data_IF_881037547326
#
_entry.id   IF_881037547326
#
_cell.length_a   1.000
_cell.length_b   1.000
_cell.length_c   1.000
_cell.angle_alpha   90.00
_cell.angle_beta   90.00
_cell.angle_gamma   90.00
#
_symmetry.space_group_name_H-M   'P 1'
#
loop_
_entity.id
_entity.type
_entity.pdbx_description
1 polymer ?
#
# COMPACT_ATOMS: atom_id res chain seq x y z
N UNK A 1 15.77 3.05 -7.05
CA UNK A 1 14.87 2.19 -8.53
C UNK A 1 13.27 2.70 -7.84
N UNK A 2 12.49 2.88 -8.34
CA UNK A 2 11.15 2.80 -7.78
C UNK A 2 10.73 1.36 -7.89
N UNK A 3 10.26 1.13 -6.78
CA UNK A 3 9.70 -0.71 -6.40
C UNK A 3 8.24 -0.23 -6.56
N UNK A 4 7.70 -0.86 -7.70
CA UNK A 4 6.16 -0.94 -8.17
C UNK A 4 5.42 -2.49 -8.21
N UNK A 5 4.76 -2.34 -7.00
CA UNK A 5 3.96 -3.93 -6.78
C UNK A 5 1.93 -3.20 -7.61
N UNK A 6 1.57 -4.39 -8.59
CA UNK A 6 0.21 -4.09 -8.76
C UNK A 6 -0.69 -5.32 -8.18
N UNK A 7 -2.04 -5.41 -8.00
CA UNK A 7 -3.09 -5.69 -7.74
C UNK A 7 -3.31 -6.44 -8.75
N UNK A 8 -3.62 -8.11 -8.06
CA UNK A 8 -3.82 -8.65 -9.06
C UNK A 8 -5.06 -8.82 -10.03
N UNK A 9 -4.65 -8.65 -11.21
CA UNK A 9 -5.53 -8.50 -12.72
C UNK A 9 -6.69 -9.59 -12.93
N UNK A 10 -6.67 -10.72 -12.04
CA UNK A 10 -7.78 -11.26 -11.70
C UNK A 10 -9.03 -11.08 -11.55
N UNK A 11 -9.69 -10.02 -11.45
CA UNK A 11 -10.53 -9.47 -10.55
C UNK A 11 -11.01 -8.24 -11.68
N UNK A 12 -10.01 -7.37 -12.10
CA UNK A 12 -9.90 -6.30 -13.21
C UNK A 12 -9.03 -6.25 -13.83
N UNK A 13 -8.60 -6.70 -15.37
CA UNK A 13 -7.39 -7.11 -15.91
C UNK A 13 -6.89 -5.77 -16.09
N UNK A 14 -7.67 -4.43 -16.48
CA UNK A 14 -7.55 -3.21 -17.26
C UNK A 14 -7.30 -2.10 -16.22
N UNK A 15 -7.99 -2.29 -15.04
CA UNK A 15 -7.76 -1.49 -13.88
C UNK A 15 -6.89 -1.91 -12.85
N UNK A 16 -5.64 -2.08 -12.50
CA UNK A 16 -5.30 -2.61 -12.02
C UNK A 16 -5.02 -1.30 -10.84
N UNK A 17 -4.90 -1.26 -9.35
CA UNK A 17 -4.50 -0.61 -8.12
C UNK A 17 -2.79 -0.69 -8.21
N UNK A 18 -2.27 0.07 -8.16
CA UNK A 18 -0.64 0.31 -8.10
C UNK A 18 -0.45 0.98 -6.82
N UNK A 19 0.65 0.43 -6.30
CA UNK A 19 1.74 0.97 -4.96
C UNK A 19 2.86 0.99 -5.34
N UNK A 20 3.36 2.41 -5.53
CA UNK A 20 4.49 2.84 -6.47
C UNK A 20 5.50 3.75 -5.19
N UNK A 21 6.75 3.01 -4.56
CA UNK A 21 7.52 3.35 -4.00
C UNK A 21 8.57 4.40 -4.05
N UNK A 22 8.85 5.54 -4.10
CA UNK A 22 10.16 6.53 -4.03
C UNK A 22 10.72 6.45 -2.74
N UNK A 23 11.73 7.30 -2.72
CA UNK A 23 12.76 7.68 -1.71
C UNK A 23 12.06 8.66 -0.85
N UNK A 24 10.73 9.13 -0.54
CA UNK A 24 10.37 10.16 -0.24
C UNK A 24 8.82 9.52 1.03
N UNK A 25 8.38 8.51 0.04
CA UNK A 25 7.45 7.98 0.65
C UNK A 25 6.43 7.23 -0.29
N UNK A 26 5.35 7.20 -0.52
CA UNK A 26 4.44 6.24 -1.50
C UNK A 26 3.45 6.19 -2.42
N UNK A 27 3.23 6.28 -3.43
CA UNK A 27 2.01 6.27 -4.05
C UNK A 27 1.03 5.54 -4.02
N UNK A 28 -0.36 5.49 -4.15
CA UNK A 28 -1.47 4.78 -4.24
C UNK A 28 -2.21 5.16 -5.03
N UNK A 29 -2.51 4.53 -6.01
CA UNK A 29 -2.90 4.62 -7.54
C UNK A 29 -4.49 3.68 -7.48
N UNK A 30 -5.49 3.85 -7.11
CA UNK A 30 -6.81 3.27 -7.01
C UNK A 30 -7.21 3.60 -8.58
N UNK A 31 -7.32 2.66 -9.29
CA UNK A 31 -8.01 2.41 -10.33
C UNK A 31 -9.25 1.50 -10.00
N UNK A 32 -10.05 2.72 -11.08
CA UNK A 32 -11.46 2.30 -10.62
C UNK A 32 -12.09 2.72 -12.17
N UNK A 33 -12.89 1.93 -13.55
CA UNK A 33 -13.67 2.64 -14.73
C UNK A 33 -14.04 3.96 -14.51
N UNK A 34 -14.19 4.57 -13.61
CA UNK A 34 -14.38 5.62 -13.05
C UNK A 34 -14.49 6.59 -12.12
N UNK A 35 -13.06 7.69 -12.10
CA UNK A 35 -12.93 8.37 -10.82
C UNK A 35 -11.99 7.44 -10.03
N UNK A 36 -10.70 7.34 -10.72
CA UNK A 36 -9.54 6.69 -9.78
C UNK A 36 -9.09 7.80 -8.74
N UNK A 37 -7.93 7.34 -8.17
CA UNK A 37 -7.84 8.34 -7.32
C UNK A 37 -5.89 8.00 -7.23
N UNK A 38 -5.17 8.75 -7.08
CA UNK A 38 -3.69 9.07 -6.49
C UNK A 38 -3.65 9.63 -5.05
N UNK A 39 -2.83 8.77 -4.44
CA UNK A 39 -2.81 9.05 -3.01
C UNK A 39 -1.23 9.32 -2.91
N UNK A 40 -0.69 10.27 -2.51
CA UNK A 40 0.54 9.96 -2.04
C UNK A 40 1.35 10.34 -0.84
N UNK A 41 1.44 9.62 0.21
CA UNK A 41 1.92 9.79 1.42
C UNK A 41 3.54 9.92 1.87
N UNK A 42 4.20 10.37 2.27
CA UNK A 42 5.51 10.62 3.00
C UNK A 42 5.40 9.90 4.10
N UNK A 43 7.14 9.03 4.12
CA UNK A 43 6.87 7.84 4.65
C UNK A 43 6.76 8.62 6.79
N UNK A 44 7.43 9.69 6.96
CA UNK A 44 7.11 10.52 8.22
C UNK A 44 5.65 10.08 8.94
N UNK A 45 4.72 10.20 8.03
CA UNK A 45 3.59 10.38 8.13
C UNK A 45 2.25 9.55 8.29
N UNK A 46 3.19 8.35 7.83
CA UNK A 46 2.07 7.12 7.99
C UNK A 46 2.81 6.34 9.67
N UNK A 47 1.14 6.37 10.11
CA UNK A 47 1.70 5.82 11.97
C UNK A 47 1.12 4.43 11.52
N UNK A 48 0.39 3.54 10.79
CA UNK A 48 0.70 2.12 10.73
C UNK A 48 0.59 1.70 9.52
N UNK A 49 0.69 0.52 9.45
CA UNK A 49 0.45 -0.50 7.73
C UNK A 49 -0.04 -1.78 8.41
N UNK A 50 -1.73 -2.22 8.23
CA UNK A 50 -2.41 -3.25 8.56
C UNK A 50 -2.82 -4.16 7.39
N UNK A 51 -2.88 -5.32 7.36
CA UNK A 51 -3.44 -6.50 6.09
C UNK A 51 -4.13 -7.15 6.60
N UNK A 52 -5.41 -6.68 5.82
CA UNK A 52 -6.69 -7.68 6.10
C UNK A 52 -6.61 -9.23 4.54
N UNK A 53 -6.47 -10.44 5.24
CA UNK A 53 -6.91 -11.25 4.52
C UNK A 53 -7.82 -11.87 4.33
N UNK A 54 -8.21 -11.86 3.18
CA UNK A 54 -9.50 -12.19 2.53
C UNK A 54 -9.25 -13.72 2.04
N UNK A 55 -9.78 -14.62 1.58
CA UNK A 55 -10.19 -15.71 0.96
C UNK A 55 -9.16 -16.09 -0.14
N UNK A 56 -9.11 -15.42 -0.70
CA UNK A 56 -7.94 -15.39 -2.13
C UNK A 56 -6.90 -14.40 -2.05
N UNK A 57 -7.45 -12.98 -1.77
CA UNK A 57 -6.70 -11.56 -1.92
C UNK A 57 -6.55 -10.88 -0.53
N UNK A 58 -5.51 -9.58 -0.56
CA UNK A 58 -5.22 -9.17 0.85
C UNK A 58 -6.01 -7.84 0.33
N UNK A 59 -5.96 -7.06 1.24
CA UNK A 59 -6.51 -5.42 1.60
C UNK A 59 -5.49 -5.18 2.39
N UNK A 60 -4.83 -3.93 1.79
CA UNK A 60 -3.80 -3.24 2.70
C UNK A 60 -4.52 -1.73 3.09
N UNK A 61 -4.10 -1.74 4.67
CA UNK A 61 -5.06 -0.52 4.94
C UNK A 61 -3.92 0.34 5.27
N UNK A 62 -3.30 1.13 4.83
CA UNK A 62 -2.65 2.65 5.35
C UNK A 62 -3.26 3.52 6.28
N UNK A 63 -2.45 3.94 7.57
CA UNK A 63 -3.30 4.95 8.62
C UNK A 63 -2.13 5.52 8.37
N UNK A 64 -2.32 7.14 7.89
CA UNK A 64 -1.77 8.14 7.71
C UNK A 64 -2.05 8.92 9.41
N UNK A 65 -1.35 9.76 9.56
CA UNK A 65 -1.47 10.89 11.08
C UNK A 65 -2.45 11.63 10.70
N UNK A 66 -2.53 12.09 10.14
CA UNK A 66 -3.05 13.37 9.95
C UNK A 66 -4.67 13.55 8.89
N UNK A 67 -4.55 12.23 8.08
CA UNK A 67 -5.65 12.06 7.12
C UNK A 67 -6.69 10.94 6.70
N UNK A 68 -7.78 10.76 6.44
CA UNK A 68 -8.63 8.87 6.38
C UNK A 68 -7.60 7.76 5.93
N UNK A 69 -7.96 7.35 6.48
CA UNK A 69 -7.60 5.63 5.75
C UNK A 69 -7.27 5.50 4.60
N UNK A 70 -6.10 5.17 3.93
CA UNK A 70 -5.81 4.54 2.24
C UNK A 70 -6.30 3.21 2.63
N UNK A 71 -7.40 2.52 1.50
CA UNK A 71 -7.26 1.22 1.58
C UNK A 71 -7.35 0.74 -0.15
N UNK A 72 -6.58 -0.08 -0.07
CA UNK A 72 -5.89 -0.55 -1.29
C UNK A 72 -6.17 -2.30 -1.21
N UNK A 73 -6.92 -2.73 -2.37
CA UNK A 73 -7.56 -4.09 -2.80
C UNK A 73 -6.80 -4.93 -3.42
N UNK A 74 -7.11 -5.96 -4.00
CA UNK A 74 -6.62 -7.45 -4.56
C UNK A 74 -5.61 -7.84 -4.25
N UNK A 75 -4.56 -7.39 -3.58
CA UNK A 75 -3.44 -7.85 -3.60
C UNK A 75 -2.70 -9.42 -3.27
N UNK A 76 -1.64 -9.97 -4.15
CA UNK A 76 -1.57 -11.48 -3.63
C UNK A 76 -1.29 -11.43 -2.23
N UNK A 77 -1.22 -12.69 -1.22
CA UNK A 77 -0.74 -12.53 0.43
C UNK A 77 0.37 -12.11 0.34
N UNK A 78 1.59 -12.40 -0.68
CA UNK A 78 2.87 -12.21 -0.99
C UNK A 78 2.97 -10.94 -0.62
N UNK A 79 2.42 -10.16 -2.25
CA UNK A 79 2.60 -8.81 -2.28
C UNK A 79 1.95 -7.81 -1.52
N UNK A 80 1.21 -8.30 -0.76
CA UNK A 80 0.88 -7.62 0.66
C UNK A 80 1.34 -7.17 1.82
N UNK A 81 1.97 -8.31 2.17
CA UNK A 81 3.25 -8.94 3.06
C UNK A 81 4.59 -8.09 2.93
N UNK A 82 4.95 -8.09 1.45
CA UNK A 82 6.07 -7.26 0.84
C UNK A 82 6.04 -5.66 1.06
N UNK A 83 4.83 -5.38 0.86
CA UNK A 83 4.61 -4.04 0.44
C UNK A 83 4.48 -3.83 1.70
N UNK A 84 3.47 -4.41 3.13
CA UNK A 84 3.63 -3.78 4.15
C UNK A 84 4.95 -3.86 4.92
N UNK A 85 6.02 -4.78 5.04
CA UNK A 85 7.24 -4.57 4.82
C UNK A 85 8.50 -3.57 4.54
N UNK A 86 7.86 -2.99 3.48
CA UNK A 86 8.80 -1.95 2.57
C UNK A 86 8.56 -0.61 2.87
N UNK A 87 6.80 -0.39 3.51
CA UNK A 87 6.62 0.42 3.96
C UNK A 87 7.13 0.68 5.41
N UNK A 88 7.02 -0.12 6.58
CA UNK A 88 7.45 -0.41 7.70
C UNK A 88 9.37 -0.25 8.03
N UNK A 89 9.76 -0.09 7.22
CA UNK A 89 11.48 -0.12 7.16
C UNK A 89 11.67 1.27 6.70
N UNK A 90 10.74 1.58 6.26
CA UNK A 90 10.89 3.18 5.64
C UNK A 90 10.45 4.17 6.74
N UNK A 91 9.34 3.52 7.31
CA UNK A 91 8.94 4.68 8.75
C UNK A 91 9.82 4.96 9.28
N UNK A 92 10.32 6.25 9.89
CA UNK A 92 11.46 6.50 10.51
C UNK A 92 10.87 5.70 12.35
N UNK A 93 10.17 6.50 12.77
CA UNK A 93 8.96 5.72 13.98
C UNK A 93 8.88 4.71 14.35
N UNK A 94 8.75 3.85 13.46
CA UNK A 94 8.61 2.40 13.48
C UNK A 94 9.98 0.71 13.52
N UNK A 95 11.21 1.50 13.01
CA UNK A 95 12.05 0.96 13.14
C UNK A 95 13.04 0.77 13.89
N UNK A 96 12.57 1.03 15.50
CA UNK A 96 12.99 0.89 16.91
C UNK A 96 12.76 -0.18 17.36
N UNK A 97 11.51 -0.99 17.32
CA UNK A 97 11.85 -2.37 18.22
C UNK A 97 12.74 -3.51 17.85
N UNK A 98 13.83 -3.79 18.41
CA UNK A 98 14.47 -4.73 18.54
C UNK A 98 13.94 -5.79 19.01
N UNK A 99 14.02 -7.23 17.96
CA UNK A 99 13.60 -8.62 18.60
C UNK A 99 13.46 -9.14 19.80
#
# INVERSE_FOLDING_TARGET
MAEVFKSSGFKDPINRDVVEFNDKGVTFRVNKLIGGTDNFVFYGDISGVEIDNGLFFSTIRIIPRARPEIIIKNFTRGDARQIKELILARVPTLGSHPL
#
